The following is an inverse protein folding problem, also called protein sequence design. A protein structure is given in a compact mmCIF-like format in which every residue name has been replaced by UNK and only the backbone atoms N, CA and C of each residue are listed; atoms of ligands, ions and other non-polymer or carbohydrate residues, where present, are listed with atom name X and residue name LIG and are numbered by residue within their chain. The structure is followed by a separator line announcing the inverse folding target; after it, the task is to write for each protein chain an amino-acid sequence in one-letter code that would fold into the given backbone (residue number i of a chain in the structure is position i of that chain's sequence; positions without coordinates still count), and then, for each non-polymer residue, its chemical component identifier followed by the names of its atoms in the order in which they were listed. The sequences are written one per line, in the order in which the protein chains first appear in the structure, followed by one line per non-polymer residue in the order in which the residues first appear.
data_IF_304924373606
#
_entry.id   IF_304924373606
#
_cell.length_a   1.000
_cell.length_b   1.000
_cell.length_c   1.000
_cell.angle_alpha   90.00
_cell.angle_beta   90.00
_cell.angle_gamma   90.00
#
_symmetry.space_group_name_H-M   'P 1'
#
loop_
_entity.id
_entity.type
_entity.pdbx_description
1 polymer ?
#
# COMPACT_ATOMS: atom_id res chain seq x y z
N UNK A 1 28.62 4.09 -3.19
CA UNK A 1 27.85 4.42 -4.10
C UNK A 1 28.23 5.68 -4.81
N UNK A 2 28.26 5.51 -6.08
CA UNK A 2 28.67 7.03 -6.85
C UNK A 2 27.60 7.95 -6.70
N UNK A 3 27.70 9.53 -6.53
CA UNK A 3 26.61 10.53 -6.72
C UNK A 3 26.69 10.78 -7.98
N UNK A 4 26.40 9.80 -8.74
CA UNK A 4 26.30 9.84 -10.29
C UNK A 4 24.73 10.67 -10.31
N UNK A 5 24.42 11.96 -11.34
CA UNK A 5 23.05 12.64 -10.85
C UNK A 5 22.72 12.15 -12.04
N UNK A 6 21.50 11.25 -11.29
CA UNK A 6 20.43 10.54 -12.64
C UNK A 6 19.78 11.54 -12.96
N UNK A 7 19.53 11.11 -14.62
CA UNK A 7 19.31 12.05 -15.41
C UNK A 7 17.42 11.93 -15.01
N UNK A 8 16.75 12.83 -15.42
CA UNK A 8 15.57 13.02 -14.78
C UNK A 8 14.82 11.93 -16.19
N UNK A 9 15.09 11.65 -16.75
CA UNK A 9 14.79 10.31 -17.93
C UNK A 9 15.04 8.69 -17.27
N UNK A 10 16.00 8.63 -16.18
CA UNK A 10 16.11 7.54 -15.61
C UNK A 10 15.58 7.84 -14.73
N UNK A 11 15.68 8.81 -13.71
CA UNK A 11 14.44 9.05 -12.59
C UNK A 11 13.22 8.23 -12.73
N UNK A 12 12.50 8.70 -13.81
CA UNK A 12 11.20 8.42 -14.83
C UNK A 12 11.16 6.67 -14.71
N UNK A 13 12.01 6.43 -15.13
CA UNK A 13 11.79 4.51 -15.51
C UNK A 13 12.55 4.03 -14.25
N UNK A 14 13.09 4.25 -13.14
CA UNK A 14 13.04 3.65 -12.05
C UNK A 14 12.09 4.30 -11.10
N UNK A 15 10.96 5.24 -10.82
CA UNK A 15 9.96 5.47 -10.27
C UNK A 15 8.59 4.86 -10.81
N UNK A 16 8.71 4.51 -12.42
CA UNK A 16 7.59 3.71 -13.01
C UNK A 16 8.09 2.01 -12.38
N UNK A 17 8.95 1.74 -12.32
CA UNK A 17 9.74 0.41 -11.85
C UNK A 17 9.21 0.00 -10.16
N UNK A 18 9.55 1.45 -9.85
CA UNK A 18 8.85 1.22 -8.63
C UNK A 18 7.68 1.02 -7.70
N UNK A 19 6.91 2.28 -8.90
CA UNK A 19 5.28 2.27 -8.99
C UNK A 19 4.75 0.53 -9.38
N UNK A 20 5.04 0.29 -10.39
CA UNK A 20 4.94 -1.63 -10.61
C UNK A 20 4.73 -2.39 -9.59
N UNK A 21 6.10 -2.26 -9.06
CA UNK A 21 6.89 -3.30 -7.82
C UNK A 21 5.90 -2.90 -6.58
N UNK A 22 5.58 -1.83 -5.84
CA UNK A 22 3.97 -1.40 -5.32
C UNK A 22 2.71 -2.10 -5.25
N UNK A 23 2.41 -1.68 -6.88
CA UNK A 23 1.02 -2.32 -7.46
C UNK A 23 1.11 -3.97 -7.12
N UNK A 24 2.44 -4.29 -7.74
CA UNK A 24 2.49 -5.60 -7.24
C UNK A 24 2.38 -6.50 -6.08
N UNK A 25 2.79 -5.86 -4.97
CA UNK A 25 3.09 -6.01 -3.27
C UNK A 25 1.59 -5.78 -2.65
N UNK A 26 1.03 -4.77 -2.61
CA UNK A 26 -0.02 -4.49 -2.67
C UNK A 26 -1.73 -5.66 -3.02
N UNK A 27 -1.23 -6.12 -4.33
CA UNK A 27 -2.35 -6.97 -4.59
C UNK A 27 -1.74 -8.47 -4.10
N UNK A 28 -0.46 -8.59 -3.49
CA UNK A 28 -0.01 -9.86 -2.93
C UNK A 28 -0.48 -9.85 -1.42
N UNK A 29 -0.59 -8.54 -0.72
CA UNK A 29 -1.16 -8.59 0.28
C UNK A 29 -2.73 -8.73 0.47
N UNK A 30 -3.11 -8.43 -0.40
CA UNK A 30 -4.59 -8.43 -0.62
C UNK A 30 -5.28 -9.72 -0.50
N UNK A 31 -4.37 -10.60 -1.57
CA UNK A 31 -4.51 -11.66 -1.32
C UNK A 31 -4.16 -12.68 -0.26
N UNK A 32 -2.98 -12.04 -0.02
CA UNK A 32 -2.72 -12.80 1.41
C UNK A 32 -3.75 -12.61 2.58
N UNK A 33 -4.66 -11.36 2.71
CA UNK A 33 -5.15 -11.37 3.88
C UNK A 33 -6.57 -12.12 3.31
N UNK A 34 -6.95 -12.30 2.27
CA UNK A 34 -8.12 -13.00 1.55
C UNK A 34 -7.87 -14.46 2.22
N UNK A 35 -6.71 -14.85 1.95
CA UNK A 35 -6.31 -16.38 2.47
C UNK A 35 -6.33 -16.28 3.89
N UNK A 36 -5.95 -15.29 5.10
CA UNK A 36 -6.16 -15.76 6.44
C UNK A 36 -7.89 -16.31 6.54
N UNK A 37 -8.65 -15.09 5.76
CA UNK A 37 -10.28 -14.84 6.06
C UNK A 37 -10.96 -16.16 5.45
N UNK A 38 -10.04 -17.21 4.94
CA UNK A 38 -10.31 -18.26 4.13
C UNK A 38 -9.72 -19.58 5.19
N UNK A 39 -8.53 -19.15 5.68
CA UNK A 39 -8.07 -20.34 6.47
C UNK A 39 -9.02 -20.30 7.91
N UNK A 40 -9.38 -18.60 8.60
CA UNK A 40 -9.96 -18.68 9.62
C UNK A 40 -11.70 -19.18 9.57
N UNK A 41 -11.93 -19.42 8.57
CA UNK A 41 -13.39 -20.12 8.41
C UNK A 41 -13.14 -21.34 8.14
N UNK A 42 -11.88 -22.13 7.51
CA UNK A 42 -12.19 -23.46 7.61
C UNK A 42 -11.49 -23.89 9.16
N UNK A 43 -10.55 -22.93 10.19
CA UNK A 43 -10.25 -23.55 11.23
C UNK A 43 -12.08 -23.80 12.30
N UNK A 44 -12.25 -22.40 12.24
CA UNK A 44 -13.77 -22.57 12.74
C UNK A 44 -14.79 -23.19 12.55
N UNK A 45 -14.66 -23.77 11.24
CA UNK A 45 -15.33 -25.04 10.89
C UNK A 45 -14.66 -26.12 11.55
N UNK A 46 -13.46 -26.60 11.81
CA UNK A 46 -13.19 -27.54 12.06
C UNK A 46 -13.11 -27.90 14.03
N UNK A 47 -13.23 -26.33 14.34
CA UNK A 47 -13.69 -26.16 15.91
C UNK A 47 -15.47 -26.73 16.01
N UNK A 48 -15.89 -26.21 15.13
CA UNK A 48 -17.58 -26.51 15.23
C UNK A 48 -17.28 -27.93 15.21
N UNK A 49 -17.16 -29.08 14.23
CA UNK A 49 -17.37 -30.21 14.22
C UNK A 49 -16.52 -31.08 15.21
N UNK A 50 -15.42 -30.57 15.72
CA UNK A 50 -14.65 -30.88 17.18
C UNK A 50 -15.76 -31.03 18.45
N UNK A 51 -16.55 -29.86 18.43
CA UNK A 51 -17.21 -29.97 19.18
C UNK A 51 -18.59 -31.06 19.24
N UNK A 52 -19.06 -31.22 18.12
CA UNK A 52 -19.82 -32.25 17.47
C UNK A 52 -20.00 -33.58 18.37
N UNK A 53 -18.60 -33.78 18.57
CA UNK A 53 -17.88 -35.52 19.49
C UNK A 53 -17.99 -35.24 20.37
N UNK A 54 -18.27 -33.91 21.37
CA UNK A 54 -17.74 -33.61 22.59
C UNK A 54 -19.09 -33.80 23.23
N UNK A 55 -19.50 -34.61 24.42
CA UNK A 55 -20.15 -34.45 25.46
C UNK A 55 -20.47 -33.27 26.06
N UNK A 56 -21.90 -32.47 25.89
CA UNK A 56 -21.71 -31.03 26.51
C UNK A 56 -21.53 -30.85 28.26
N UNK A 57 -21.64 -32.92 28.97
CA UNK A 57 -21.49 -32.61 30.46
C UNK A 57 -20.35 -32.86 30.49
N UNK A 58 -19.42 -32.71 29.21
CA UNK A 58 -18.03 -33.19 29.98
C UNK A 58 -16.93 -32.73 31.07
N UNK A 59 -16.35 -33.19 31.97
CA UNK A 59 -15.59 -32.36 32.62
C UNK A 59 -14.37 -31.37 31.76
N UNK A 60 -14.77 -30.04 32.21
CA UNK A 60 -13.69 -29.60 32.00
C UNK A 60 -14.33 -28.69 30.22
N UNK A 61 -15.33 -28.93 29.93
CA UNK A 61 -16.33 -28.72 28.30
C UNK A 61 -16.44 -26.94 28.90
N UNK A 62 -16.70 -25.96 29.55
CA UNK A 62 -16.80 -24.75 29.65
C UNK A 62 -14.84 -24.28 29.18
N UNK A 63 -13.90 -24.72 29.91
CA UNK A 63 -12.64 -24.01 29.16
C UNK A 63 -11.88 -24.74 28.36
N UNK A 64 -12.62 -25.52 27.75
CA UNK A 64 -12.60 -26.35 26.35
C UNK A 64 -12.91 -25.20 25.70
N UNK A 65 -14.06 -24.85 25.53
CA UNK A 65 -15.00 -23.60 25.02
C UNK A 65 -14.32 -22.28 24.59
N UNK A 66 -14.19 -22.02 25.74
CA UNK A 66 -13.61 -21.20 25.82
C UNK A 66 -11.97 -21.23 24.81
N UNK A 67 -11.04 -22.11 25.45
CA UNK A 67 -10.41 -22.38 24.54
C UNK A 67 -10.14 -22.07 23.14
N UNK A 68 -11.42 -22.64 22.68
CA UNK A 68 -11.64 -22.76 21.34
C UNK A 68 -12.14 -20.93 20.67
N UNK A 69 -12.68 -20.46 21.60
CA UNK A 69 -13.10 -18.84 21.66
C UNK A 69 -11.77 -18.00 21.25
N UNK A 70 -10.71 -18.70 22.30
CA UNK A 70 -9.82 -17.61 22.40
C UNK A 70 -8.96 -17.91 20.73
N UNK A 71 -8.68 -19.54 20.15
CA UNK A 71 -8.34 -19.64 19.32
C UNK A 71 -8.89 -19.18 17.85
N UNK A 72 -10.47 -18.80 18.11
CA UNK A 72 -11.02 -17.71 16.99
C UNK A 72 -10.72 -16.37 16.83
N UNK A 73 -10.57 -15.84 18.11
CA UNK A 73 -10.05 -14.54 18.42
C UNK A 73 -8.79 -14.37 18.27
N UNK A 74 -8.01 -15.18 18.31
CA UNK A 74 -6.28 -14.66 17.80
C UNK A 74 -6.81 -14.86 15.81
N UNK A 75 -7.33 -15.60 15.42
CA UNK A 75 -7.46 -15.14 14.04
C UNK A 75 -8.01 -13.54 13.84
N UNK A 76 -9.06 -13.45 14.53
CA UNK A 76 -9.76 -12.13 14.23
C UNK A 76 -8.41 -10.90 14.27
N UNK A 77 -7.71 -10.95 15.76
CA UNK A 77 -6.51 -10.60 15.66
C UNK A 77 -5.51 -10.07 14.26
N UNK A 78 -4.94 -10.95 14.06
CA UNK A 78 -4.26 -11.89 12.76
C UNK A 78 -4.81 -11.09 11.48
N UNK A 79 -6.18 -11.13 11.24
CA UNK A 79 -6.98 -10.85 9.92
C UNK A 79 -7.14 -9.22 10.16
N UNK A 80 -7.42 -8.61 11.31
CA UNK A 80 -7.28 -7.03 11.82
C UNK A 80 -5.96 -6.41 11.79
N UNK A 81 -4.88 -6.83 12.15
CA UNK A 81 -3.46 -6.17 12.13
C UNK A 81 -3.07 -6.24 10.48
N UNK A 82 -3.47 -7.55 9.90
CA UNK A 82 -2.91 -7.53 8.59
C UNK A 82 -3.62 -6.77 7.54
N UNK A 83 -4.67 -6.55 8.22
CA UNK A 83 -5.60 -5.42 7.55
C UNK A 83 -5.03 -3.57 7.40
N UNK A 84 -4.62 -3.77 8.76
CA UNK A 84 -3.84 -2.45 9.15
C UNK A 84 -2.44 -2.14 8.10
N UNK A 85 -1.61 -3.26 7.88
CA UNK A 85 -0.79 -3.49 6.88
C UNK A 85 -1.13 -3.20 5.83
N UNK A 86 -2.07 -3.49 4.59
CA UNK A 86 -2.73 -2.78 3.74
C UNK A 86 -2.90 -1.50 3.85
N UNK A 87 -3.66 -1.18 4.64
CA UNK A 87 -3.91 0.43 5.07
C UNK A 87 -2.42 1.40 4.22
N UNK A 88 -1.71 0.62 5.34
CA UNK A 88 -0.60 1.34 5.44
C UNK A 88 0.19 1.59 3.46
N UNK A 89 0.38 0.48 2.44
CA UNK A 89 0.79 -0.14 1.46
C UNK A 89 -0.38 1.17 0.80
N UNK A 90 -1.20 0.90 0.70
CA UNK A 90 -2.31 1.99 -0.21
C UNK A 90 -1.80 3.61 0.24
N UNK A 91 -1.79 3.54 1.04
CA UNK A 91 -1.64 5.37 1.87
C UNK A 91 0.33 5.61 1.15
N UNK A 92 1.14 4.57 0.90
CA UNK A 92 2.49 4.87 0.16
C UNK A 92 1.71 5.00 -1.06
N UNK A 93 1.04 3.98 -1.48
CA UNK A 93 0.71 4.29 -3.30
C UNK A 93 0.18 5.40 -3.87
N UNK A 94 -0.49 5.97 -2.68
CA UNK A 94 -1.24 6.84 -2.91
C UNK A 94 -0.53 8.32 -3.74
N UNK A 95 0.69 8.16 -2.88
CA UNK A 95 1.63 9.33 -3.36
C UNK A 95 2.39 9.09 -4.77
N UNK A 96 2.45 7.77 -5.44
CA UNK A 96 3.14 7.37 -6.93
C UNK A 96 1.73 8.34 -7.73
N UNK A 97 0.64 7.94 -7.33
CA UNK A 97 -0.63 8.89 -7.87
C UNK A 97 -0.60 10.27 -7.98
N UNK A 98 -0.35 10.75 -7.04
CA UNK A 98 0.09 12.52 -6.83
C UNK A 98 0.97 12.83 -8.16
N UNK A 99 1.82 11.85 -8.28
CA UNK A 99 3.43 11.95 -8.91
C UNK A 99 3.24 11.58 -10.38
N UNK A 100 2.44 11.01 -10.48
CA UNK A 100 1.87 10.49 -12.08
C UNK A 100 0.89 11.63 -12.66
N UNK A 101 -0.07 11.87 -12.16
CA UNK A 101 -0.69 13.15 -12.16
C UNK A 101 -0.06 14.13 -12.54
N UNK A 102 0.44 15.19 -11.73
CA UNK A 102 1.96 16.03 -12.09
C UNK A 102 2.38 15.79 -12.88
N UNK A 103 3.15 14.62 -13.76
CA UNK A 103 3.83 14.43 -15.10
C UNK A 103 3.06 14.38 -16.15
N UNK A 104 1.59 14.05 -15.58
CA UNK A 104 0.59 14.36 -17.05
C UNK A 104 0.63 15.58 -16.88
N UNK A 105 0.09 16.56 -16.43
CA UNK A 105 0.02 18.05 -16.20
C UNK A 105 1.09 18.81 -16.91
N UNK A 106 2.32 18.16 -16.65
CA UNK A 106 3.48 18.81 -17.07
C UNK A 106 3.42 18.48 -18.93
N UNK A 107 3.23 17.21 -18.67
CA UNK A 107 3.36 16.73 -20.34
C UNK A 107 2.08 17.65 -21.27
N UNK A 108 1.21 17.69 -20.22
CA UNK A 108 -0.27 18.85 -20.93
C UNK A 108 0.28 20.15 -21.26
N UNK A 109 1.19 20.37 -20.32
CA UNK A 109 0.96 21.93 -20.01
C UNK A 109 2.48 22.28 -21.19
N UNK A 110 3.35 21.16 -21.27
CA UNK A 110 4.66 21.75 -22.09
C UNK A 110 4.14 21.75 -24.04
N UNK A 111 3.49 20.85 -24.06
CA UNK A 111 2.07 20.97 -25.51
C UNK A 111 1.81 22.12 -25.37
N UNK A 112 1.20 22.23 -24.59
CA UNK A 112 0.20 23.62 -24.96
C UNK A 112 1.23 24.98 -24.99
N UNK A 113 2.45 25.05 -24.09
CA UNK A 113 3.05 26.08 -24.15
C UNK A 113 4.01 26.33 -25.52
N UNK A 114 4.36 24.57 -26.26
CA UNK A 114 4.79 24.15 -27.46
C UNK A 114 3.78 25.02 -28.39
N UNK A 115 2.67 25.12 -28.47
CA UNK A 115 1.49 25.73 -29.13
C UNK A 115 1.17 26.94 -28.89
N UNK A 116 1.32 27.85 -27.52
CA UNK A 116 1.75 28.91 -27.17
C UNK A 116 2.47 30.04 -28.55
N UNK A 117 3.98 29.53 -27.99
CA UNK A 117 5.39 29.88 -28.95
C UNK A 117 5.35 29.71 -30.40
N UNK A 118 4.79 28.43 -30.90
CA UNK A 118 4.17 28.56 -32.22
C UNK A 118 3.32 30.10 -32.81
N UNK A 119 2.47 30.15 -31.65
CA UNK A 119 1.27 31.38 -32.30
C UNK A 119 1.78 32.67 -32.25
N UNK A 120 2.22 32.83 -30.76
CA UNK A 120 3.24 34.16 -30.08
C UNK A 120 4.51 34.15 -31.24
N UNK A 121 5.16 33.37 -32.30
CA UNK A 121 6.14 33.68 -33.51
C UNK A 121 4.77 34.03 -34.26
N UNK A 122 3.97 33.56 -35.12
CA UNK A 122 2.97 34.10 -35.93
C UNK A 122 2.28 35.59 -35.74
N UNK A 123 2.15 35.91 -34.44
CA UNK A 123 1.48 37.15 -34.38
C UNK A 123 2.55 38.15 -34.26
N UNK A 124 3.69 37.98 -33.85
CA UNK A 124 4.55 38.97 -34.11
C UNK A 124 4.86 38.96 -35.11
N UNK A 125 4.97 38.32 -36.29
CA UNK A 125 4.60 38.70 -37.70
C UNK A 125 3.86 39.13 -38.38
N UNK A 126 2.70 39.26 -37.75
CA UNK A 126 1.45 39.88 -38.27
C UNK A 126 0.97 41.02 -38.30
N UNK A 127 1.15 42.02 -39.11
CA UNK A 127 1.14 43.68 -39.18
C UNK A 127 -0.24 43.88 -38.83
N UNK A 128 -1.29 43.29 -38.94
CA UNK A 128 -2.45 43.70 -38.45
C UNK A 128 -2.93 43.68 -36.77
N UNK A 129 -1.92 43.28 -36.00
CA UNK A 129 -2.20 43.04 -34.67
C UNK A 129 -1.78 44.11 -33.91
N UNK A 130 -2.25 44.68 -32.81
CA UNK A 130 -2.29 46.13 -32.09
C UNK A 130 -1.11 45.21 -31.19
N UNK A 131 -0.30 46.28 -30.87
CA UNK A 131 0.94 45.99 -29.73
C UNK A 131 0.30 45.68 -28.52
N UNK A 132 -0.67 46.06 -28.06
CA UNK A 132 -1.58 45.17 -26.56
C UNK A 132 -1.90 43.81 -26.96
N UNK A 133 -2.33 43.77 -27.70
CA UNK A 133 -2.29 41.97 -28.17
C UNK A 133 -1.50 41.10 -28.38
N UNK A 134 -0.20 41.89 -29.10
CA UNK A 134 1.27 41.24 -28.53
C UNK A 134 1.63 41.29 -27.23
N UNK A 135 1.31 42.10 -26.56
CA UNK A 135 2.00 42.19 -25.34
C UNK A 135 1.13 41.39 -24.36
N UNK A 136 0.37 40.89 -24.14
CA UNK A 136 -0.88 40.26 -23.50
C UNK A 136 -0.56 38.73 -23.75
N UNK A 137 -0.52 38.24 -25.25
CA UNK A 137 -0.04 37.16 -25.69
C UNK A 137 1.55 36.54 -24.95
N UNK A 138 2.42 37.86 -24.95
CA UNK A 138 3.44 37.28 -24.06
C UNK A 138 3.55 36.85 -22.74
N UNK A 139 2.87 37.78 -22.10
CA UNK A 139 2.29 38.27 -21.02
C UNK A 139 1.65 36.25 -20.36
N UNK A 140 0.81 35.87 -21.54
CA UNK A 140 -0.18 34.87 -20.76
C UNK A 140 1.16 33.58 -21.47
N UNK A 141 1.74 33.92 -22.03
CA UNK A 141 3.53 33.04 -22.62
C UNK A 141 4.38 32.75 -21.28
N UNK A 142 4.63 33.86 -20.84
CA UNK A 142 5.36 33.63 -19.83
C UNK A 142 5.25 33.41 -18.19
N UNK A 143 3.50 33.58 -18.49
CA UNK A 143 2.99 32.92 -16.96
C UNK A 143 2.59 31.21 -17.22
N UNK A 144 2.36 30.99 -18.11
CA UNK A 144 2.36 29.57 -18.62
C UNK A 144 3.70 28.52 -18.32
N UNK A 145 5.15 29.22 -18.99
CA UNK A 145 6.67 28.86 -18.37
C UNK A 145 6.52 29.06 -17.03
N UNK A 146 6.63 29.88 -16.24
CA UNK A 146 6.20 29.96 -15.13
C UNK A 146 5.69 28.79 -14.09
N UNK A 147 4.63 28.31 -14.09
CA UNK A 147 3.79 27.26 -13.87
C UNK A 147 4.54 26.10 -14.19
N UNK A 148 4.75 25.87 -15.89
CA UNK A 148 5.44 24.78 -16.04
C UNK A 148 6.88 24.52 -15.14
N UNK A 149 7.41 25.65 -15.16
CA UNK A 149 8.72 25.31 -14.18
C UNK A 149 8.79 24.90 -12.75
N UNK A 150 7.50 25.45 -11.96
CA UNK A 150 7.15 25.55 -11.04
C UNK A 150 6.54 23.81 -10.65
N UNK A 151 5.42 23.53 -11.41
CA UNK A 151 5.37 22.03 -11.35
C UNK A 151 6.58 21.25 -11.66
N UNK A 152 7.22 21.68 -12.42
CA UNK A 152 8.52 20.54 -12.57
C UNK A 152 9.18 20.41 -11.54
N UNK A 153 9.75 21.59 -10.82
CA UNK A 153 10.43 21.48 -9.85
C UNK A 153 9.61 21.07 -8.54
N UNK A 154 8.20 21.04 -8.45
CA UNK A 154 7.25 19.85 -7.69
C UNK A 154 7.67 18.57 -7.70
N UNK A 155 7.47 18.63 -8.80
CA UNK A 155 8.20 16.83 -9.18
C UNK A 155 8.99 16.43 -8.80
N UNK A 156 10.37 17.21 -9.43
CA UNK A 156 11.51 17.08 -8.88
C UNK A 156 11.52 17.13 -7.31
N UNK A 157 11.21 17.61 -6.28
CA UNK A 157 11.13 17.31 -4.61
C UNK A 157 10.12 15.86 -4.56
N UNK A 158 9.06 15.66 -5.04
CA UNK A 158 8.29 14.69 -4.50
C UNK A 158 8.64 13.77 -4.94
N UNK A 159 9.57 13.35 -6.10
CA UNK A 159 9.92 12.10 -6.40
C UNK A 159 11.38 12.02 -5.67
N UNK A 160 12.34 12.86 -5.20
CA UNK A 160 13.38 12.65 -4.23
C UNK A 160 12.53 12.25 -2.81
N UNK A 161 11.79 12.74 -2.46
CA UNK A 161 11.19 12.48 -1.35
C UNK A 161 10.70 10.95 -0.54
N UNK A 162 9.87 10.64 -2.44
CA UNK A 162 9.53 9.36 -2.54
C UNK A 162 10.51 8.33 -2.64
N UNK A 163 11.96 8.29 -3.15
CA UNK A 163 12.87 7.37 -3.35
C UNK A 163 13.77 7.48 -2.04
N UNK A 164 13.65 8.82 -0.78
CA UNK A 164 14.26 8.59 0.34
C UNK A 164 13.22 7.50 1.59
N UNK A 165 12.45 7.92 0.97
CA UNK A 165 11.47 7.47 1.96
C UNK A 165 11.05 5.75 1.79
N UNK A 166 10.83 5.15 0.80
CA UNK A 166 10.23 4.12 0.04
C UNK A 166 11.36 3.38 0.81
N UNK A 167 12.41 2.93 1.17
CA UNK A 167 13.53 2.26 1.56
C UNK A 167 13.00 2.00 3.03
N UNK A 168 12.98 2.72 4.02
CA UNK A 168 12.36 2.96 5.04
C UNK A 168 10.94 2.88 5.82
N UNK A 169 9.81 2.66 4.53
CA UNK A 169 8.38 2.46 3.93
C UNK A 169 8.43 1.33 4.31
N UNK A 170 9.30 0.15 2.84
CA UNK A 170 9.56 -0.84 3.12
C UNK A 170 10.07 -2.08 4.20
N UNK A 171 11.04 -1.41 4.87
CA UNK A 171 11.25 -1.95 5.88
C UNK A 171 10.70 -2.09 7.08
N UNK A 172 10.08 -1.16 7.67
CA UNK A 172 8.84 -0.92 8.11
C UNK A 172 7.72 -1.53 8.20
N UNK A 173 7.03 -1.90 7.28
CA UNK A 173 5.71 -2.88 7.08
C UNK A 173 6.44 -4.49 7.08
N UNK A 174 7.56 -4.49 6.24
CA UNK A 174 7.75 -6.10 6.50
C UNK A 174 8.42 -6.54 7.88
N UNK A 175 8.91 -5.25 8.97
CA UNK A 175 9.27 -5.50 10.25
C UNK A 175 7.77 -5.94 10.95
N UNK A 176 6.75 -5.09 10.71
CA UNK A 176 5.54 -5.17 11.33
C UNK A 176 5.09 -6.48 11.08
N UNK A 177 5.28 -6.59 9.31
CA UNK A 177 4.31 -7.93 9.03
C UNK A 177 4.93 -9.43 10.17
N UNK A 178 6.05 -9.03 10.08
CA UNK A 178 7.06 -10.12 10.90
C UNK A 178 6.86 -10.12 12.33
N UNK A 179 6.47 -9.23 13.38
CA UNK A 179 5.77 -9.35 14.34
C UNK A 179 4.91 -9.52 14.75
N UNK A 180 3.73 -8.97 13.86
CA UNK A 180 2.36 -9.53 13.47
C UNK A 180 2.65 -11.26 13.59
N UNK A 181 3.02 -11.94 12.47
CA UNK A 181 3.01 -13.39 12.26
C UNK A 181 3.90 -14.11 13.66
N UNK A 182 5.04 -13.47 13.79
CA UNK A 182 5.67 -13.40 15.15
C UNK A 182 4.43 -14.12 16.53
N UNK A 183 3.66 -13.10 16.83
CA UNK A 183 2.65 -12.87 17.66
C UNK A 183 1.98 -13.94 18.16
N UNK A 184 1.06 -14.06 16.69
CA UNK A 184 -0.08 -15.24 15.89
C UNK A 184 0.17 -16.52 16.32
N UNK A 185 1.57 -16.38 15.95
CA UNK A 185 2.18 -17.71 16.26
C UNK A 185 2.17 -18.24 17.20
N UNK A 186 2.59 -17.65 18.51
CA UNK A 186 2.96 -17.88 19.34
C UNK A 186 1.57 -18.08 20.39
N UNK A 187 0.82 -16.87 19.93
CA UNK A 187 -0.07 -17.36 20.99
C UNK A 187 -1.50 -18.43 20.54
N UNK A 188 -0.94 -18.77 18.86
CA UNK A 188 -1.72 -19.85 18.62
C UNK A 188 -1.48 -21.19 19.26
N UNK A 189 -0.17 -21.52 18.77
CA UNK A 189 0.69 -22.68 19.66
C UNK A 189 0.14 -22.64 21.38
N UNK A 190 0.21 -21.53 22.35
CA UNK A 190 0.00 -21.63 23.50
C UNK A 190 -1.37 -22.13 23.51
N UNK A 191 -2.45 -21.94 22.48
CA UNK A 191 -3.58 -21.89 23.10
C UNK A 191 -4.06 -23.48 22.22
N UNK A 192 -3.27 -23.38 21.26
CA UNK A 192 -3.22 -25.46 20.71
C UNK A 192 -2.76 -26.53 21.60
N UNK A 193 -1.63 -26.29 22.21
CA UNK A 193 -1.09 -26.90 23.63
C UNK A 193 -1.99 -26.97 24.81
N UNK A 194 -2.36 -25.69 25.13
CA UNK A 194 -3.73 -26.37 26.16
C UNK A 194 -4.83 -26.98 25.60
N UNK A 195 -5.60 -26.57 24.82
CA UNK A 195 -6.30 -27.35 23.46
C UNK A 195 -6.31 -29.40 23.58
N UNK A 196 -5.07 -29.49 23.06
CA UNK A 196 -4.49 -30.86 22.93
C UNK A 196 -4.47 -31.53 24.44
N UNK A 197 -4.22 -30.39 25.76
CA UNK A 197 -3.81 -30.95 27.11
C UNK A 197 -5.48 -31.42 27.31
N UNK A 198 -5.85 -30.77 27.02
CA UNK A 198 -7.73 -30.75 27.73
C UNK A 198 -8.43 -32.06 27.07
N UNK A 199 -8.13 -31.88 25.68
CA UNK A 199 -8.96 -33.27 24.95
C UNK A 199 -8.21 -34.37 25.58
N UNK A 200 -6.89 -34.95 26.12
CA UNK A 200 -6.56 -36.00 26.48
C UNK A 200 -6.98 -35.86 28.11
N UNK A 201 -7.37 -35.01 28.71
CA UNK A 201 -7.96 -35.00 29.70
C UNK A 201 -9.46 -35.84 29.55
N UNK A 202 -10.37 -35.10 28.82
CA UNK A 202 -11.60 -35.90 28.69
C UNK A 202 -11.65 -37.34 28.24
N UNK A 203 -10.46 -38.07 28.16
CA UNK A 203 -10.11 -39.47 27.69
C UNK A 203 -10.57 -40.11 29.63
N UNK A 204 -11.37 -40.68 29.76
CA UNK A 204 -11.04 -41.73 31.21
C UNK A 204 -10.46 -42.14 31.25
N UNK A 205 -9.26 -41.71 31.84
CA UNK A 205 -7.85 -42.48 32.33
C UNK A 205 -8.38 -43.73 32.67
N UNK A 206 -7.36 -45.02 31.63
CA UNK A 206 -7.43 -46.20 32.00
C UNK A 206 -7.62 -46.74 33.61
N UNK A 207 -8.14 -47.42 33.96
CA UNK A 207 -8.15 -47.71 35.08
C UNK A 207 -7.67 -48.76 35.02
#
# INVERSE_FOLDING_TARGET
MDNGNISPEDMVVEFYTQVNAFQVLAKKMDAYLSTIAAMKRGMSGVNHALLLFCGADWPGMDHFKTLLKDLDDSWDFLESDVSKLGDGFQDFADKFYVILDLRVKIEEGTQALKHHRREAEKMKKNKQKSAAEKDEFARICTQKERELKDMKKKLEVDVNELCKTQRNFIINQFRKFFEVHGTFCRDFQEIEGKLLDSLVNFLPKKK
#
